data_IF_605719967749
#
_entry.id   IF_605719967749
#
_cell.length_a   1.000
_cell.length_b   1.000
_cell.length_c   1.000
_cell.angle_alpha   90.00
_cell.angle_beta   90.00
_cell.angle_gamma   90.00
#
_symmetry.space_group_name_H-M   'P 1'
#
loop_
_entity.id
_entity.type
_entity.pdbx_description
1 polymer ?
#
# COMPACT_ATOMS: atom_id res chain seq x y z
N UNK A 1 -25.27 0.50 13.25
CA UNK A 1 -24.69 0.15 11.91
C UNK A 1 -24.15 1.47 10.91
N UNK A 2 -25.36 1.95 10.58
CA UNK A 2 -24.72 3.32 9.37
C UNK A 2 -23.71 4.17 9.98
N UNK A 3 -24.42 4.42 11.45
CA UNK A 3 -23.62 5.17 12.05
C UNK A 3 -22.90 5.24 12.52
N UNK A 4 -22.13 4.15 13.21
CA UNK A 4 -21.06 3.57 13.61
C UNK A 4 -20.06 3.70 12.63
N UNK A 5 -20.15 3.25 11.60
CA UNK A 5 -19.84 3.42 9.96
C UNK A 5 -19.36 4.80 9.81
N UNK A 6 -20.32 5.76 9.54
CA UNK A 6 -19.89 7.40 9.68
C UNK A 6 -19.34 7.67 10.65
N UNK A 7 -19.50 7.58 12.07
CA UNK A 7 -18.38 7.84 13.09
C UNK A 7 -16.98 7.02 12.89
N UNK A 8 -16.95 6.43 12.31
CA UNK A 8 -15.24 5.48 12.24
C UNK A 8 -14.71 6.46 11.69
N UNK A 9 -15.31 7.28 10.31
CA UNK A 9 -14.48 7.60 9.22
C UNK A 9 -14.26 9.17 9.90
N UNK A 10 -14.93 9.52 10.38
CA UNK A 10 -14.56 10.34 10.96
C UNK A 10 -13.34 10.86 12.23
N UNK A 11 -13.07 9.78 12.65
CA UNK A 11 -11.36 9.63 13.47
C UNK A 11 -10.38 10.22 12.31
N UNK A 12 -10.52 10.04 11.28
CA UNK A 12 -9.51 10.56 10.58
C UNK A 12 -9.51 11.58 9.43
N UNK A 13 -8.63 12.52 8.69
CA UNK A 13 -8.83 12.72 7.68
C UNK A 13 -9.00 11.98 6.46
N UNK A 14 -9.92 12.80 5.33
CA UNK A 14 -10.55 12.30 4.06
C UNK A 14 -9.21 11.14 3.28
N UNK A 15 -8.16 11.86 3.47
CA UNK A 15 -7.68 10.95 2.77
C UNK A 15 -6.83 9.83 3.07
N UNK A 16 -6.60 9.38 4.48
CA UNK A 16 -6.63 8.62 5.58
C UNK A 16 -7.67 7.30 5.14
N UNK A 17 -8.91 7.68 5.01
CA UNK A 17 -9.73 6.95 4.70
C UNK A 17 -10.08 6.44 3.67
N UNK A 18 -9.38 7.09 2.45
CA UNK A 18 -9.09 6.67 0.96
C UNK A 18 -7.83 5.79 0.89
N UNK A 19 -6.80 5.62 1.75
CA UNK A 19 -6.09 4.95 2.22
C UNK A 19 -6.39 3.36 2.95
N UNK A 20 -7.11 3.62 3.42
CA UNK A 20 -7.98 2.22 4.43
C UNK A 20 -9.14 2.15 3.48
N UNK A 21 -9.41 2.54 2.56
CA UNK A 21 -10.47 1.75 1.55
C UNK A 21 -9.47 1.24 0.33
N UNK A 22 -8.61 1.73 -0.09
CA UNK A 22 -7.77 1.20 -0.75
C UNK A 22 -7.06 -0.26 -0.24
N UNK A 23 -6.78 -0.25 1.26
CA UNK A 23 -6.47 -1.47 1.61
C UNK A 23 -7.36 -2.89 1.77
N UNK A 24 -8.84 -1.79 1.85
CA UNK A 24 -9.76 -3.10 2.19
C UNK A 24 -10.15 -3.37 0.76
N UNK A 25 -10.01 -3.13 -0.14
CA UNK A 25 -10.32 -3.29 -1.98
C UNK A 25 -8.87 -4.50 -2.10
N UNK A 26 -8.13 -3.87 -1.70
CA UNK A 26 -6.72 -5.02 -1.89
C UNK A 26 -7.00 -6.33 -1.59
N UNK A 27 -7.44 -6.34 -0.61
CA UNK A 27 -7.12 -7.40 0.78
C UNK A 27 -8.46 -8.24 0.12
N UNK A 28 -9.74 -7.92 0.04
CA UNK A 28 -11.00 -8.46 -0.64
C UNK A 28 -11.34 -8.57 -1.82
N UNK A 29 -10.93 -7.99 -2.86
CA UNK A 29 -11.11 -8.03 -4.23
C UNK A 29 -9.85 -8.22 -4.93
N UNK A 30 -8.63 -7.39 -5.11
CA UNK A 30 -7.82 -7.77 -5.95
C UNK A 30 -6.94 -8.86 -5.65
N UNK A 31 -6.44 -8.94 -4.34
CA UNK A 31 -5.60 -9.88 -4.12
C UNK A 31 -6.09 -11.34 -4.16
N UNK A 32 -7.04 -11.74 -3.86
CA UNK A 32 -7.83 -12.99 -4.02
C UNK A 32 -7.97 -13.37 -4.96
N UNK A 33 -8.34 -12.58 -6.18
CA UNK A 33 -8.26 -13.05 -7.59
C UNK A 33 -6.49 -13.16 -8.07
N UNK A 34 -5.59 -12.06 -7.88
CA UNK A 34 -4.44 -12.23 -7.94
C UNK A 34 -3.73 -13.42 -7.89
N UNK A 35 -4.19 -14.00 -6.43
CA UNK A 35 -3.27 -15.06 -5.72
C UNK A 35 -4.15 -16.32 -6.32
N UNK A 36 -5.21 -16.38 -6.11
CA UNK A 36 -5.92 -17.75 -6.65
C UNK A 36 -6.21 -17.50 -7.52
N UNK A 37 -6.69 -16.73 -8.24
CA UNK A 37 -7.13 -17.02 -10.00
C UNK A 37 -6.59 -16.47 -11.27
N UNK A 38 -5.52 -15.96 -10.79
CA UNK A 38 -4.53 -14.97 -11.96
C UNK A 38 -3.63 -16.56 -12.06
N UNK A 39 -3.04 -16.69 -13.36
CA UNK A 39 -2.37 -18.14 -13.73
C UNK A 39 -1.10 -17.72 -13.53
N UNK A 40 -0.45 -18.30 -12.96
CA UNK A 40 1.33 -18.37 -12.54
C UNK A 40 2.04 -18.03 -13.79
N UNK A 41 1.67 -18.53 -14.93
CA UNK A 41 2.20 -17.84 -16.25
C UNK A 41 2.51 -16.89 -16.60
N UNK A 42 1.77 -15.92 -16.18
CA UNK A 42 1.25 -14.23 -16.27
C UNK A 42 2.14 -13.66 -15.27
N UNK A 43 2.25 -14.35 -13.81
CA UNK A 43 2.10 -13.55 -12.86
C UNK A 43 4.08 -13.26 -12.97
N UNK A 44 3.34 -11.94 -12.23
CA UNK A 44 4.07 -11.07 -11.75
C UNK A 44 4.03 -9.78 -10.40
N UNK A 45 5.08 -9.71 -9.75
CA UNK A 45 5.03 -9.03 -8.65
C UNK A 45 6.25 -8.02 -8.73
N UNK A 46 6.01 -7.07 -8.38
CA UNK A 46 7.21 -6.12 -7.76
C UNK A 46 7.16 -5.82 -6.37
N UNK A 47 8.71 -6.13 -6.26
CA UNK A 47 9.19 -5.39 -4.84
C UNK A 47 10.32 -4.85 -4.65
N UNK A 48 10.60 -3.52 -4.23
CA UNK A 48 11.73 -2.56 -3.99
C UNK A 48 12.43 -2.40 -5.38
N UNK A 49 11.57 -2.26 -6.22
CA UNK A 49 11.92 -1.58 -8.01
C UNK A 49 11.94 -3.02 -8.62
N UNK A 50 12.24 -4.30 -8.22
CA UNK A 50 12.54 -5.61 -8.59
C UNK A 50 11.33 -6.37 -9.31
N UNK A 51 11.13 -6.91 -10.61
CA UNK A 51 10.29 -7.83 -10.44
C UNK A 51 10.77 -9.20 -10.33
N UNK A 52 9.20 -9.93 -10.04
CA UNK A 52 9.56 -11.31 -9.49
C UNK A 52 8.36 -11.89 -10.76
N UNK A 53 9.48 -13.56 -11.21
CA UNK A 53 7.87 -14.10 -11.95
C UNK A 53 7.68 -15.22 -11.25
N UNK A 54 6.25 -15.80 -11.73
CA UNK A 54 5.72 -17.26 -10.77
C UNK A 54 5.63 -17.32 -9.67
N UNK A 55 6.18 -19.00 -9.34
CA UNK A 55 5.93 -19.05 -7.77
C UNK A 55 6.35 -17.48 -7.13
N UNK A 56 7.47 -16.99 -7.12
CA UNK A 56 8.09 -15.77 -6.19
C UNK A 56 7.23 -14.94 -6.31
N UNK A 57 7.03 -14.27 -7.42
CA UNK A 57 5.85 -13.06 -7.55
C UNK A 57 4.24 -13.86 -6.67
N UNK A 58 4.11 -14.60 -6.84
CA UNK A 58 2.74 -15.40 -5.81
C UNK A 58 2.45 -15.66 -4.83
N UNK A 59 4.65 -15.55 -4.19
CA UNK A 59 4.38 -15.81 -2.65
C UNK A 59 4.60 -13.82 -2.01
N UNK A 60 5.24 -13.35 -3.35
CA UNK A 60 5.13 -11.41 -2.95
C UNK A 60 3.50 -11.01 -2.55
N UNK A 61 2.67 -11.73 -3.65
CA UNK A 61 1.15 -11.30 -3.37
C UNK A 61 0.87 -11.73 -2.23
N UNK A 62 0.77 -12.96 -1.65
CA UNK A 62 0.41 -13.16 -0.81
C UNK A 62 0.93 -12.55 0.46
N UNK A 63 2.38 -11.63 0.62
CA UNK A 63 3.06 -11.37 1.53
C UNK A 63 2.14 -9.73 1.31
N UNK A 64 1.84 -9.34 0.24
CA UNK A 64 0.89 -8.07 -0.13
C UNK A 64 -0.06 -8.56 0.81
N UNK A 65 -0.91 -9.42 0.18
CA UNK A 65 -2.07 -9.50 1.02
C UNK A 65 -2.27 -9.26 2.47
N UNK A 66 -1.09 -10.00 3.42
CA UNK A 66 -1.19 -9.77 4.71
C UNK A 66 -0.99 -8.21 5.22
N UNK A 67 -0.13 -7.40 4.20
CA UNK A 67 0.04 -6.05 4.83
C UNK A 67 -1.25 -5.16 4.50
N UNK A 68 -1.90 -5.75 3.46
CA UNK A 68 -3.05 -4.76 3.28
C UNK A 68 -4.39 -5.04 4.11
N UNK A 69 -4.18 -6.43 4.73
CA UNK A 69 -5.12 -6.98 5.43
C UNK A 69 -4.65 -6.18 7.06
N UNK A 70 -3.57 -5.94 7.19
CA UNK A 70 -2.87 -5.38 8.46
C UNK A 70 -3.27 -3.87 8.19
N UNK A 71 -3.30 -3.20 7.27
CA UNK A 71 -3.26 -1.66 6.89
C UNK A 71 -5.03 -1.74 6.61
N UNK A 72 -5.89 -2.62 6.45
CA UNK A 72 -6.72 -2.38 6.59
C UNK A 72 -7.67 -2.53 8.02
N UNK A 73 -7.82 -3.30 8.76
CA UNK A 73 -7.53 -3.69 9.81
C UNK A 73 -6.83 -2.31 10.93
N UNK A 74 -5.97 -2.55 10.75
CA UNK A 74 -5.24 -1.65 11.85
C UNK A 74 -5.40 -0.17 11.15
N UNK A 75 -5.70 0.70 10.20
CA UNK A 75 -6.49 1.97 10.23
C UNK A 75 -7.56 1.90 10.44
N UNK A 76 -8.75 0.72 10.08
CA UNK A 76 -10.17 0.64 10.59
C UNK A 76 -10.03 1.18 12.64
N UNK A 77 -9.07 -0.15 12.71
CA UNK A 77 -9.23 0.05 14.38
C UNK A 77 -8.34 1.42 14.80
N UNK A 78 -7.96 2.18 14.60
CA UNK A 78 -6.42 3.02 14.59
C UNK A 78 -5.51 2.93 15.19
N UNK A 79 -4.91 1.07 15.26
CA UNK A 79 -4.37 0.74 16.26
C UNK A 79 -2.83 1.43 16.21
N UNK A 80 -2.42 1.82 17.10
CA UNK A 80 -0.97 2.45 17.37
C UNK A 80 0.55 1.57 16.74
N UNK A 81 0.36 0.35 16.45
CA UNK A 81 1.21 -0.77 15.73
C UNK A 81 1.25 -0.35 14.52
N UNK A 82 0.12 -0.19 13.64
CA UNK A 82 0.34 -0.13 12.79
C UNK A 82 0.81 1.50 11.99
N UNK A 83 0.89 2.61 12.67
CA UNK A 83 1.80 3.86 12.20
C UNK A 83 3.05 3.69 11.68
N UNK A 84 4.24 2.93 12.10
CA UNK A 84 5.59 2.46 11.76
C UNK A 84 5.45 1.81 10.87
N UNK A 85 4.69 0.77 10.23
CA UNK A 85 4.73 -0.04 9.27
C UNK A 85 3.80 0.55 8.15
N UNK A 86 3.14 1.69 8.05
CA UNK A 86 2.69 1.95 7.29
C UNK A 86 3.50 3.07 6.65
N UNK A 87 4.43 4.26 7.57
CA UNK A 87 5.14 5.26 7.00
C UNK A 87 6.37 4.36 6.33
N UNK A 88 6.61 3.20 6.73
CA UNK A 88 7.57 2.32 5.98
C UNK A 88 7.50 1.90 4.79
N UNK A 89 6.29 1.40 4.83
CA UNK A 89 5.72 0.72 3.92
C UNK A 89 5.30 1.57 2.04
N UNK A 90 4.94 2.91 2.86
CA UNK A 90 4.61 3.76 1.83
C UNK A 90 5.73 4.21 1.55
N UNK A 91 6.87 4.44 1.98
CA UNK A 91 8.42 5.01 1.49
C UNK A 91 9.11 3.72 1.00
N UNK A 92 8.87 2.54 0.93
CA UNK A 92 9.42 1.37 0.22
C UNK A 92 8.57 1.97 -1.35
N UNK A 93 7.36 1.76 -1.39
CA UNK A 93 6.78 1.61 -2.78
C UNK A 93 7.37 3.47 -2.86
N UNK A 94 7.75 4.46 -2.74
CA UNK A 94 8.06 5.52 -3.51
C UNK A 94 9.73 5.65 -3.64
N UNK A 95 10.17 4.02 -2.89
CA UNK A 95 11.54 3.79 -3.32
C UNK A 95 11.67 2.85 -4.96
N UNK A 96 10.59 2.12 -4.45
CA UNK A 96 10.23 1.18 -5.67
C UNK A 96 9.81 2.14 -7.01
N UNK A 97 8.82 3.03 -6.80
CA UNK A 97 8.80 3.96 -8.04
C UNK A 97 9.89 4.73 -8.27
N UNK A 98 10.47 4.77 -7.74
CA UNK A 98 12.29 5.85 -8.07
C UNK A 98 13.04 5.21 -8.14
N UNK A 99 13.18 3.65 -8.50
CA UNK A 99 14.44 3.01 -8.61
C UNK A 99 13.53 2.05 -10.37
N UNK A 100 12.59 1.69 -9.98
CA UNK A 100 11.58 1.49 -11.27
C UNK A 100 11.37 2.23 -12.27
N UNK A 101 11.30 3.32 -12.83
CA UNK A 101 12.01 4.73 -13.19
C UNK A 101 13.54 4.90 -13.98
N UNK A 102 14.41 4.55 -12.91
CA UNK A 102 15.78 4.45 -13.44
C UNK A 102 16.00 3.17 -14.24
N UNK A 103 15.42 1.99 -13.82
CA UNK A 103 15.61 0.33 -14.47
C UNK A 103 14.68 -0.24 -15.08
N UNK A 104 14.01 0.24 -15.48
CA UNK A 104 12.94 -0.23 -16.39
C UNK A 104 13.28 -0.04 -17.87
N UNK A 105 13.75 0.76 -18.41
CA UNK A 105 14.46 0.74 -19.94
C UNK A 105 13.46 0.89 -20.77
N UNK A 106 12.36 0.92 -20.70
CA UNK A 106 11.27 1.21 -21.55
C UNK A 106 11.00 1.73 -22.37
N UNK A 107 12.01 3.44 -22.67
CA UNK A 107 11.79 4.63 -23.36
C UNK A 107 10.91 5.35 -23.05
N UNK A 108 10.39 5.51 -21.31
CA UNK A 108 9.83 6.47 -20.90
C UNK A 108 10.55 7.48 -20.17
N UNK A 109 9.79 8.44 -20.07
CA UNK A 109 11.08 9.92 -19.80
C UNK A 109 11.36 9.35 -18.30
N UNK A 110 12.65 9.48 -17.80
CA UNK A 110 13.31 8.78 -16.26
C UNK A 110 12.90 9.77 -15.41
N UNK A 111 12.04 10.72 -15.28
CA UNK A 111 11.40 11.58 -14.86
C UNK A 111 10.01 11.34 -13.51
N UNK A 112 9.30 10.45 -14.73
CA UNK A 112 7.94 9.78 -14.54
C UNK A 112 8.56 9.06 -13.15
N UNK A 113 9.49 8.19 -12.67
CA UNK A 113 9.43 7.38 -11.58
C UNK A 113 9.48 8.27 -10.61
N UNK A 114 10.61 9.31 -10.33
CA UNK A 114 10.50 9.83 -9.25
C UNK A 114 10.03 11.06 -8.92
N UNK A 115 8.52 11.60 -10.01
CA UNK A 115 7.30 11.91 -9.88
C UNK A 115 6.33 11.43 -8.91
N UNK A 116 6.27 10.47 -9.58
CA UNK A 116 5.30 9.53 -8.94
C UNK A 116 5.35 9.13 -7.37
N UNK A 117 6.91 8.54 -7.15
CA UNK A 117 7.49 8.74 -5.79
C UNK A 117 7.64 9.68 -4.87
N UNK A 118 7.73 11.05 -5.20
CA UNK A 118 7.33 12.11 -4.27
C UNK A 118 6.22 12.21 -3.81
N UNK A 119 4.87 11.89 -4.68
CA UNK A 119 3.37 11.22 -4.39
C UNK A 119 3.66 10.82 -2.92
N UNK A 120 4.15 9.86 -3.76
CA UNK A 120 3.91 8.20 -2.03
C UNK A 120 4.98 8.75 -0.92
N UNK A 121 6.10 9.51 -1.04
CA UNK A 121 6.67 10.14 0.34
C UNK A 121 5.85 11.38 0.68
N UNK A 122 4.80 12.01 0.05
CA UNK A 122 4.04 12.97 0.38
C UNK A 122 3.21 12.65 1.71
N UNK A 123 2.56 11.41 1.02
CA UNK A 123 1.85 10.65 1.75
C UNK A 123 2.63 9.64 2.79
N UNK A 124 3.77 9.18 3.19
CA UNK A 124 4.35 8.38 3.90
C UNK A 124 4.80 9.82 5.05
N UNK A 125 4.76 11.11 4.59
CA UNK A 125 5.01 12.58 5.36
C UNK A 125 4.13 12.44 6.21
N UNK A 126 2.98 12.62 5.68
CA UNK A 126 1.49 12.33 6.08
C UNK A 126 0.91 11.64 6.83
N UNK A 127 1.12 10.29 6.92
CA UNK A 127 1.10 9.17 7.96
C UNK A 127 2.11 9.57 9.04
N UNK A 128 3.50 10.06 8.68
CA UNK A 128 4.62 10.65 10.11
C UNK A 128 3.85 11.54 10.92
N UNK A 129 3.25 12.77 10.45
CA UNK A 129 2.99 13.82 10.92
C UNK A 129 1.78 13.66 11.87
N UNK A 130 0.32 12.70 10.90
CA UNK A 130 -0.96 12.21 11.98
C UNK A 130 -0.37 11.32 13.06
N UNK A 131 0.86 10.75 13.31
CA UNK A 131 0.86 9.66 14.56
C UNK A 131 0.18 10.10 15.67
N UNK A 132 0.17 11.21 16.06
CA UNK A 132 -0.83 11.69 17.27
C UNK A 132 -2.26 10.83 17.22
N UNK A 133 -2.48 10.11 16.51
CA UNK A 133 -3.91 9.72 16.24
C UNK A 133 -3.60 8.47 16.31
N UNK A 134 -2.95 7.68 16.14
CA UNK A 134 -2.40 6.53 16.56
C UNK A 134 -2.15 5.69 18.28
N UNK A 135 -2.06 6.83 18.68
CA UNK A 135 -1.19 6.54 19.95
C UNK A 135 -2.17 7.15 20.96
N UNK A 136 -3.11 7.55 21.49
CA UNK A 136 -4.31 8.53 21.92
C UNK A 136 -5.19 7.35 21.39
N UNK A 137 -5.68 6.32 21.11
CA UNK A 137 -6.74 5.61 20.77
C UNK A 137 -5.99 4.31 21.81
#
# INVERSE_FOLDING_TARGET
MLEQIKQNFTLRPSWMNAVMLFCLYMTFIYLPWDVFIKPLAIDQEVWFGIVFYGWLAKLGGILHWLIYGAGAYGLWQMKSWVHPWIVIYIFQIAYSMGIWGFLSGDGGAAWIGPAIGSIFLILAWGFYQKRDLFINN
#
